data_IF_051703239354
#
_entry.id   IF_051703239354
#
_cell.length_a   1.000
_cell.length_b   1.000
_cell.length_c   1.000
_cell.angle_alpha   90.00
_cell.angle_beta   90.00
_cell.angle_gamma   90.00
#
_symmetry.space_group_name_H-M   'P 1'
#
loop_
_entity.id
_entity.type
_entity.pdbx_description
1 polymer ?
#
# COMPACT_ATOMS: atom_id res chain seq x y z
N UNK A 1 53.26 19.61 11.24
CA UNK A 1 52.04 19.80 10.48
C UNK A 1 52.31 18.35 9.77
N UNK A 2 52.83 17.48 9.42
CA UNK A 2 52.27 16.46 8.23
C UNK A 2 51.86 15.34 9.45
N UNK A 3 51.66 15.05 10.74
CA UNK A 3 50.88 14.08 11.61
C UNK A 3 49.60 15.01 11.70
N UNK A 4 49.93 16.23 11.55
CA UNK A 4 48.28 16.78 11.79
C UNK A 4 47.38 17.17 10.46
N UNK A 5 47.87 17.53 8.94
CA UNK A 5 47.40 16.47 7.98
C UNK A 5 47.30 15.44 7.71
N UNK A 6 48.22 14.71 8.15
CA UNK A 6 47.32 12.89 8.14
C UNK A 6 45.90 12.90 9.11
N UNK A 7 46.21 13.39 10.10
CA UNK A 7 45.08 13.38 11.09
C UNK A 7 43.42 13.76 10.16
N UNK A 8 43.90 15.33 9.83
CA UNK A 8 42.95 15.91 9.32
C UNK A 8 42.09 14.97 8.12
N UNK A 9 43.25 14.46 7.20
CA UNK A 9 42.96 13.71 5.81
C UNK A 9 42.22 12.07 6.46
N UNK A 10 42.66 11.85 7.36
CA UNK A 10 41.42 10.25 8.38
C UNK A 10 40.16 10.73 8.83
N UNK A 11 40.11 12.02 9.34
CA UNK A 11 38.99 12.18 9.71
C UNK A 11 38.19 12.99 8.67
N UNK A 12 38.29 13.23 7.91
CA UNK A 12 37.92 13.58 6.83
C UNK A 12 37.21 12.37 6.05
N UNK A 13 38.23 11.12 5.92
CA UNK A 13 37.42 10.18 5.20
C UNK A 13 36.27 9.30 6.14
N UNK A 14 36.76 9.45 7.27
CA UNK A 14 35.30 8.11 8.19
C UNK A 14 34.45 9.56 8.32
N UNK A 15 34.38 11.00 8.36
CA UNK A 15 33.00 11.44 8.13
C UNK A 15 32.50 11.43 6.72
N UNK A 16 33.38 11.65 6.05
CA UNK A 16 32.49 10.46 4.37
C UNK A 16 31.91 9.74 4.04
N UNK A 17 32.54 8.63 4.99
CA UNK A 17 31.99 7.44 5.03
C UNK A 17 30.72 6.92 6.03
N UNK A 18 31.00 7.82 6.66
CA UNK A 18 29.49 8.09 7.59
C UNK A 18 28.03 8.42 7.45
N UNK A 19 28.63 9.68 6.27
CA UNK A 19 27.12 9.90 5.40
C UNK A 19 26.45 9.00 4.90
N UNK A 20 26.78 7.87 4.05
CA UNK A 20 26.05 6.75 3.44
C UNK A 20 25.55 6.10 4.67
N UNK A 21 26.52 5.65 5.53
CA UNK A 21 25.61 5.29 6.58
C UNK A 21 24.37 5.54 7.29
N UNK A 22 24.43 6.54 7.89
CA UNK A 22 23.39 7.75 8.48
C UNK A 22 22.31 7.60 6.85
N UNK A 23 22.15 7.58 6.17
CA UNK A 23 21.34 8.00 5.07
C UNK A 23 20.57 6.14 4.74
N UNK A 24 21.40 4.88 5.36
CA UNK A 24 20.93 3.49 4.98
C UNK A 24 19.84 3.77 6.41
N UNK A 25 20.62 3.91 7.12
CA UNK A 25 19.82 3.84 8.64
C UNK A 25 18.37 4.39 8.55
N UNK A 26 18.27 5.55 8.01
CA UNK A 26 17.39 6.65 7.71
C UNK A 26 15.96 5.67 6.97
N UNK A 27 16.87 5.39 5.41
CA UNK A 27 15.87 4.80 4.84
C UNK A 27 15.43 2.90 5.38
N UNK A 28 16.38 2.69 6.59
CA UNK A 28 15.36 1.24 6.95
C UNK A 28 14.90 1.97 8.57
N UNK A 29 14.80 2.81 9.05
CA UNK A 29 13.92 3.63 9.56
C UNK A 29 12.15 3.77 9.11
N UNK A 30 12.68 4.26 8.41
CA UNK A 30 11.17 4.70 6.93
C UNK A 30 10.73 3.40 6.77
N UNK A 31 11.57 2.27 6.49
CA UNK A 31 10.70 0.97 6.26
C UNK A 31 10.25 0.39 7.09
N UNK A 32 10.68 0.43 8.23
CA UNK A 32 10.75 -0.06 9.61
C UNK A 32 9.02 0.40 9.74
N UNK A 33 9.14 1.90 9.89
CA UNK A 33 7.79 2.06 10.54
C UNK A 33 6.54 2.05 9.13
N UNK A 34 7.14 1.82 7.86
CA UNK A 34 5.95 0.92 7.59
C UNK A 34 5.27 0.02 7.49
N UNK A 35 6.38 -0.89 7.58
CA UNK A 35 6.01 -2.62 8.20
C UNK A 35 5.17 -2.63 9.24
N UNK A 36 5.49 -1.47 10.27
CA UNK A 36 4.81 -1.57 11.38
C UNK A 36 3.09 -1.20 11.34
N UNK A 37 3.03 0.11 10.77
CA UNK A 37 1.47 0.59 10.17
C UNK A 37 1.04 -0.40 9.54
N UNK A 38 1.97 -1.22 8.48
CA UNK A 38 0.88 -2.08 7.66
C UNK A 38 0.53 -3.40 8.33
N UNK A 39 1.38 -4.33 9.31
CA UNK A 39 0.89 -5.20 10.23
C UNK A 39 0.30 -4.68 11.00
N UNK A 40 -0.25 -3.53 11.67
CA UNK A 40 -1.01 -2.67 12.87
C UNK A 40 -2.62 -2.68 12.41
N UNK A 41 -2.38 -2.37 10.58
CA UNK A 41 -3.84 -2.54 9.70
C UNK A 41 -4.06 -3.57 9.60
N UNK A 42 -3.65 -4.34 9.45
CA UNK A 42 -3.59 -6.19 9.25
C UNK A 42 -3.94 -6.91 10.51
N UNK A 43 -3.45 -6.68 11.74
CA UNK A 43 -4.24 -7.47 12.97
C UNK A 43 -5.26 -6.95 13.55
N UNK A 44 -5.49 -5.43 13.17
CA UNK A 44 -6.85 -4.85 13.41
C UNK A 44 -7.58 -5.60 12.70
N UNK A 45 -7.92 -5.46 11.45
CA UNK A 45 -8.46 -6.17 9.98
C UNK A 45 -8.87 -7.77 10.07
N UNK A 46 -7.87 -8.08 10.45
CA UNK A 46 -8.16 -9.77 10.70
C UNK A 46 -9.12 -10.34 11.99
N UNK A 47 -8.62 -9.14 13.23
CA UNK A 47 -9.17 -9.71 14.32
C UNK A 47 -10.70 -9.21 14.33
N UNK A 48 -11.19 -8.04 13.75
CA UNK A 48 -12.03 -7.29 12.93
C UNK A 48 -13.32 -8.10 12.22
N UNK A 49 -12.71 -9.01 11.06
CA UNK A 49 -12.96 -10.35 10.52
C UNK A 49 -13.59 -11.72 11.39
N UNK A 50 -12.52 -11.69 12.59
CA UNK A 50 -12.97 -12.83 13.45
C UNK A 50 -13.67 -12.75 13.75
N UNK A 51 -14.01 -11.04 14.63
CA UNK A 51 -15.38 -10.85 15.23
C UNK A 51 -16.83 -11.01 15.30
N UNK A 52 -17.39 -10.94 15.71
CA UNK A 52 -19.29 -11.09 15.54
C UNK A 52 -19.90 -9.88 15.08
N UNK A 53 -18.53 -8.22 15.38
CA UNK A 53 -19.20 -7.63 14.51
C UNK A 53 -18.42 -6.75 13.45
N UNK A 54 -18.26 -7.84 12.95
CA UNK A 54 -17.58 -7.48 11.76
C UNK A 54 -17.68 -7.03 10.36
N UNK A 55 -19.28 -6.91 10.52
CA UNK A 55 -20.40 -6.23 9.76
C UNK A 55 -19.91 -4.52 9.80
N UNK A 56 -19.93 -4.28 11.13
CA UNK A 56 -20.27 -2.82 11.28
C UNK A 56 -19.13 -2.44 12.22
N UNK A 57 -17.59 -2.91 11.91
CA UNK A 57 -16.21 -1.71 12.86
C UNK A 57 -15.82 -1.65 11.54
N UNK A 58 -14.98 -0.56 11.45
CA UNK A 58 -14.15 -0.03 11.01
C UNK A 58 -13.18 -0.65 10.81
N UNK A 59 -13.12 -0.64 9.41
CA UNK A 59 -11.40 -1.06 8.75
C UNK A 59 -10.41 -0.12 9.22
N UNK A 60 -9.38 -0.84 9.91
CA UNK A 60 -8.07 -0.28 9.68
C UNK A 60 -7.53 0.62 8.56
N UNK A 61 -6.65 1.84 8.57
CA UNK A 61 -6.36 2.10 7.32
C UNK A 61 -4.91 1.91 6.78
N UNK A 62 -4.94 1.29 5.53
CA UNK A 62 -3.78 0.95 5.07
C UNK A 62 -3.32 1.68 4.41
N UNK A 63 -1.67 2.24 5.00
CA UNK A 63 -1.29 2.97 4.02
C UNK A 63 -0.21 2.41 3.19
N UNK A 64 0.41 3.42 2.03
CA UNK A 64 0.67 3.14 0.54
C UNK A 64 2.42 2.83 1.28
N UNK A 65 2.30 1.30 0.37
CA UNK A 65 3.78 0.99 0.96
C UNK A 65 4.78 0.56 -0.51
N UNK A 66 4.09 0.88 -1.63
CA UNK A 66 4.78 0.97 -3.13
C UNK A 66 5.15 2.25 -3.27
N UNK A 67 6.24 2.81 -3.74
CA UNK A 67 6.65 4.26 -4.32
C UNK A 67 5.94 4.08 -6.11
N UNK A 68 5.69 5.42 -6.16
CA UNK A 68 5.27 5.85 -7.71
C UNK A 68 3.92 5.52 -7.41
N UNK A 69 3.61 5.59 -9.01
CA UNK A 69 2.15 5.08 -9.35
C UNK A 69 2.01 4.55 -10.76
N UNK A 70 1.51 3.92 -10.93
CA UNK A 70 1.51 2.67 -12.56
C UNK A 70 1.44 3.73 -13.87
N UNK A 71 0.90 4.68 -13.47
CA UNK A 71 0.17 6.09 -14.91
C UNK A 71 0.65 7.30 -14.47
N UNK A 72 0.50 8.49 -14.65
CA UNK A 72 0.96 9.85 -14.72
C UNK A 72 0.01 10.92 -14.50
N UNK A 73 -0.95 10.11 -14.83
CA UNK A 73 -2.32 10.59 -15.07
C UNK A 73 -3.24 10.24 -13.23
N UNK A 74 -3.78 10.92 -12.28
CA UNK A 74 -4.90 10.75 -11.34
C UNK A 74 -6.32 9.82 -11.91
N UNK A 75 -6.51 8.79 -11.93
CA UNK A 75 -7.47 8.10 -12.24
C UNK A 75 -9.15 8.89 -12.02
N UNK A 76 -9.65 8.96 -12.89
CA UNK A 76 -11.46 8.87 -12.34
C UNK A 76 -11.65 8.11 -11.42
N UNK A 77 -12.13 8.44 -9.82
CA UNK A 77 -12.47 7.60 -8.87
C UNK A 77 -13.65 8.07 -8.41
N UNK A 78 -15.06 8.09 -8.55
CA UNK A 78 -16.10 8.72 -7.61
C UNK A 78 -15.77 9.28 -6.09
N UNK A 79 -16.16 10.12 -5.58
CA UNK A 79 -16.14 10.57 -4.28
C UNK A 79 -14.36 10.21 -4.01
N UNK A 80 -13.41 10.12 -4.49
CA UNK A 80 -12.08 10.40 -4.17
C UNK A 80 -11.63 11.61 -4.78
N UNK A 81 -10.87 12.58 -4.11
CA UNK A 81 -9.65 13.31 -4.71
C UNK A 81 -8.31 13.00 -4.23
N UNK A 82 -7.84 12.69 -5.55
CA UNK A 82 -6.71 12.50 -5.79
C UNK A 82 -5.76 13.79 -5.66
N UNK A 83 -4.36 13.98 -4.56
CA UNK A 83 -3.35 14.55 -5.26
C UNK A 83 -2.37 14.12 -6.18
N UNK A 84 -1.57 14.57 -6.73
CA UNK A 84 -0.63 14.42 -7.60
C UNK A 84 0.45 13.47 -7.57
N UNK A 85 0.82 13.54 -5.87
CA UNK A 85 1.91 12.49 -5.23
C UNK A 85 1.31 11.96 -3.79
N UNK A 86 1.93 10.90 -3.53
CA UNK A 86 1.82 10.71 -2.40
C UNK A 86 2.80 9.40 -2.36
N UNK A 87 4.11 10.32 -1.29
CA UNK A 87 4.96 9.33 -0.38
C UNK A 87 4.95 8.16 0.00
N UNK A 88 5.81 6.86 -0.27
CA UNK A 88 5.50 5.68 0.62
C UNK A 88 5.27 6.45 1.99
N UNK A 89 4.31 5.62 2.72
CA UNK A 89 3.38 5.71 4.48
C UNK A 89 1.95 6.85 4.32
N UNK A 90 1.83 7.06 3.22
CA UNK A 90 0.69 8.14 2.91
C UNK A 90 -0.33 7.51 3.37
N UNK A 91 -1.43 7.93 3.99
CA UNK A 91 -2.82 7.88 4.45
C UNK A 91 -3.29 7.78 2.96
N UNK A 92 -4.28 6.78 2.61
CA UNK A 92 -5.17 6.82 1.60
C UNK A 92 -6.21 7.67 1.40
N UNK A 93 -6.49 8.31 -0.03
CA UNK A 93 -7.81 9.71 0.08
C UNK A 93 -8.84 9.02 0.83
N UNK A 94 -9.55 9.81 1.17
CA UNK A 94 -10.68 9.92 1.81
C UNK A 94 -11.79 8.82 0.65
N UNK A 95 -12.83 7.82 0.75
CA UNK A 95 -13.40 6.95 0.52
C UNK A 95 -12.46 6.10 -0.65
N UNK A 96 -11.10 5.95 -0.25
CA UNK A 96 -10.46 4.99 -1.57
C UNK A 96 -10.44 3.62 -1.42
N UNK A 97 -10.67 3.41 0.52
CA UNK A 97 -10.86 2.16 0.67
C UNK A 97 -12.34 2.02 1.20
N UNK A 98 -13.03 0.73 1.40
CA UNK A 98 -14.45 0.90 2.04
C UNK A 98 -14.04 1.26 3.56
N UNK A 99 -14.79 2.02 4.22
CA UNK A 99 -15.09 2.59 5.66
C UNK A 99 -15.17 0.58 6.36
N UNK A 100 -16.11 -0.12 6.05
CA UNK A 100 -16.62 -1.38 6.92
C UNK A 100 -17.02 -3.08 5.56
N UNK A 101 -17.16 -3.26 5.89
CA UNK A 101 -17.26 -4.82 4.99
C UNK A 101 -19.02 -4.33 4.76
N UNK A 102 -20.32 -3.88 5.54
CA UNK A 102 -21.13 -3.35 4.33
C UNK A 102 -20.80 -2.40 3.25
N UNK A 103 -20.17 -0.85 3.45
CA UNK A 103 -19.49 -0.87 2.63
C UNK A 103 -19.08 -1.28 1.03
N UNK A 104 -17.85 -2.19 1.84
CA UNK A 104 -17.74 -3.03 0.85
C UNK A 104 -18.09 -4.15 -0.40
N UNK A 105 -19.45 -4.51 0.80
CA UNK A 105 -20.47 -5.10 -0.12
C UNK A 105 -21.17 -4.53 -1.08
N UNK A 106 -21.38 -3.04 -0.49
CA UNK A 106 -22.16 -2.41 -1.63
C UNK A 106 -21.80 -2.32 -2.85
N UNK A 107 -20.50 -1.98 -2.57
CA UNK A 107 -19.27 -1.23 -3.76
C UNK A 107 -19.87 -2.49 -5.26
N UNK A 108 -19.63 -3.43 -4.35
CA UNK A 108 -19.94 -5.11 -5.40
C UNK A 108 -21.43 -5.17 -6.21
N UNK A 109 -22.58 -4.04 -5.46
CA UNK A 109 -23.71 -4.16 -5.57
C UNK A 109 -24.04 -3.27 -7.14
N UNK A 110 -22.66 -2.02 -7.64
CA UNK A 110 -22.71 -0.92 -8.13
C UNK A 110 -22.71 -1.67 -9.60
N UNK A 111 -22.66 -0.24 -10.20
CA UNK A 111 -22.58 -0.48 -11.86
C UNK A 111 -21.19 -0.89 -12.17
N UNK A 112 -21.00 -1.48 -12.92
CA UNK A 112 -19.71 -1.59 -13.69
C UNK A 112 -18.70 -0.43 -13.91
N UNK A 113 -19.11 0.29 -14.35
CA UNK A 113 -18.10 1.14 -14.92
C UNK A 113 -18.16 2.20 -13.16
N UNK A 114 -18.65 2.32 -11.71
CA UNK A 114 -18.39 2.38 -10.45
C UNK A 114 -16.86 1.85 -10.40
N UNK A 115 -17.52 0.47 -10.21
CA UNK A 115 -16.30 -0.55 -9.84
C UNK A 115 -15.38 -0.52 -10.22
N UNK A 116 -14.80 -0.56 -11.55
CA UNK A 116 -14.00 -0.06 -12.60
C UNK A 116 -13.21 1.46 -12.15
N UNK A 117 -13.72 2.31 -11.93
CA UNK A 117 -13.46 3.36 -11.44
C UNK A 117 -12.73 3.14 -9.93
N UNK A 118 -13.60 2.57 -9.16
CA UNK A 118 -12.90 2.41 -8.05
C UNK A 118 -11.79 1.53 -7.86
N UNK A 119 -11.37 0.28 -8.45
CA UNK A 119 -10.45 -0.63 -8.57
C UNK A 119 -9.04 0.51 -9.33
N UNK A 120 -9.59 0.98 -10.35
CA UNK A 120 -8.77 1.87 -11.00
C UNK A 120 -7.53 2.83 -9.98
N UNK A 121 -8.78 3.59 -9.25
CA UNK A 121 -8.01 4.64 -7.99
C UNK A 121 -7.31 3.11 -7.22
N UNK A 122 -7.81 2.39 -6.65
CA UNK A 122 -6.44 1.22 -5.64
C UNK A 122 -5.56 0.88 -6.30
N UNK A 123 -5.54 0.75 -7.48
CA UNK A 123 -4.67 0.35 -8.56
C UNK A 123 -3.14 1.23 -8.73
N UNK A 124 -3.81 2.57 -9.03
CA UNK A 124 -3.76 3.80 -8.79
C UNK A 124 -2.42 4.46 -7.78
N UNK A 125 -3.53 3.88 -6.25
CA UNK A 125 -2.64 4.59 -5.35
C UNK A 125 -1.41 3.59 -4.65
N UNK A 126 -2.25 2.04 -4.92
CA UNK A 126 -1.08 1.33 -4.32
C UNK A 126 -0.46 0.83 -4.62
N UNK A 127 -0.15 0.93 -6.28
CA UNK A 127 0.55 0.29 -7.11
C UNK A 127 0.88 -1.17 -7.33
N UNK A 128 -0.81 -1.73 -6.79
CA UNK A 128 -0.71 -3.28 -7.06
C UNK A 128 -1.58 -3.86 -7.89
N UNK A 129 -0.77 -4.82 -8.41
CA UNK A 129 -1.83 -5.27 -9.39
C UNK A 129 -3.03 -6.06 -9.14
N UNK A 130 -2.65 -6.60 -7.72
CA UNK A 130 -4.19 -7.20 -7.49
C UNK A 130 -5.58 -6.17 -7.92
N UNK A 131 -5.13 -4.97 -8.21
CA UNK A 131 -6.50 -3.99 -8.65
C UNK A 131 -6.44 -3.72 -9.99
N UNK A 132 -5.23 -4.51 -10.54
CA UNK A 132 -5.48 -3.94 -12.14
C UNK A 132 -6.39 -4.80 -12.64
N UNK A 133 -7.75 -4.00 -13.66
CA UNK A 133 -8.28 -4.55 -14.40
C UNK A 133 -9.09 -3.54 -16.00
N UNK A 134 -8.76 -4.26 -16.64
CA UNK A 134 -8.88 -4.23 -18.25
C UNK A 134 -10.09 -3.43 -18.28
N UNK A 135 -10.13 -1.95 -19.35
CA UNK A 135 -11.03 -0.70 -19.86
C UNK A 135 -12.39 -1.13 -19.72
N UNK A 136 -12.73 -2.32 -20.60
CA UNK A 136 -14.18 -3.39 -20.39
C UNK A 136 -14.50 -4.41 -20.08
N UNK A 137 -13.60 -4.46 -18.70
CA UNK A 137 -13.95 -5.69 -17.33
C UNK A 137 -15.33 -5.87 -17.00
N UNK A 138 -15.81 -6.85 -16.86
CA UNK A 138 -17.16 -7.37 -16.67
C UNK A 138 -17.48 -7.26 -15.23
N UNK A 139 -18.68 -7.23 -15.23
CA UNK A 139 -18.95 -6.71 -13.63
C UNK A 139 -18.26 -8.34 -12.57
N UNK A 140 -18.27 -9.31 -13.16
CA UNK A 140 -17.44 -10.46 -12.81
C UNK A 140 -16.15 -10.41 -12.19
N UNK A 141 -15.27 -10.10 -13.40
CA UNK A 141 -13.65 -9.46 -13.34
C UNK A 141 -13.74 -8.42 -12.36
N UNK A 142 -14.32 -7.43 -12.42
CA UNK A 142 -14.74 -5.99 -10.83
C UNK A 142 -14.69 -7.07 -9.56
N UNK A 143 -15.45 -7.97 -9.46
CA UNK A 143 -16.05 -8.50 -8.19
C UNK A 143 -14.56 -9.58 -7.74
N UNK A 144 -14.11 -10.18 -9.11
CA UNK A 144 -13.08 -11.09 -8.60
C UNK A 144 -11.80 -10.00 -7.90
N UNK A 145 -11.78 -8.77 -8.57
CA UNK A 145 -10.86 -7.69 -8.34
C UNK A 145 -10.45 -7.53 -6.57
N UNK A 146 -12.40 -7.40 -6.53
CA UNK A 146 -12.53 -6.70 -5.10
C UNK A 146 -12.89 -8.08 -4.00
N UNK A 147 -12.51 -9.04 -4.45
CA UNK A 147 -12.32 -10.30 -3.54
C UNK A 147 -10.81 -10.35 -3.16
N UNK A 148 -9.86 -9.88 -3.87
CA UNK A 148 -8.49 -9.43 -3.68
C UNK A 148 -8.22 -8.26 -2.45
N UNK A 149 -8.95 -7.23 -2.84
CA UNK A 149 -9.16 -6.11 -2.13
C UNK A 149 -9.32 -6.83 -0.54
N UNK A 150 -10.26 -7.48 -0.51
CA UNK A 150 -10.58 -8.43 0.99
C UNK A 150 -9.26 -8.59 1.14
N UNK A 151 -8.59 -9.85 1.12
CA UNK A 151 -7.44 -10.28 1.08
C UNK A 151 -6.08 -8.95 1.65
N UNK A 152 -5.97 -8.09 0.44
CA UNK A 152 -5.27 -7.02 0.81
C UNK A 152 -5.45 -6.33 1.91
N UNK A 153 -6.45 -6.02 2.40
CA UNK A 153 -7.11 -5.34 3.64
C UNK A 153 -6.84 -6.19 4.77
N UNK A 154 -6.45 -7.63 5.02
CA UNK A 154 -6.00 -8.46 5.88
C UNK A 154 -4.57 -8.82 5.60
N UNK A 155 -3.66 -8.65 4.27
CA UNK A 155 -2.34 -8.71 4.09
C UNK A 155 -1.29 -8.10 3.23
N UNK A 156 -1.71 -6.63 3.52
CA UNK A 156 -0.96 -5.34 3.01
C UNK A 156 0.35 -5.57 2.64
N UNK A 157 0.41 -5.99 1.50
CA UNK A 157 1.68 -6.17 0.97
C UNK A 157 2.10 -7.70 0.52
N UNK A 158 1.71 -8.40 1.15
CA UNK A 158 1.33 -10.10 0.46
C UNK A 158 0.82 -10.10 -0.59
N UNK A 159 1.34 -10.33 -1.65
CA UNK A 159 0.56 -10.67 -3.21
C UNK A 159 0.87 -11.93 -3.35
N UNK A 160 0.74 -13.04 -3.12
CA UNK A 160 0.99 -14.62 -3.53
C UNK A 160 1.35 -14.97 -5.21
N UNK A 161 1.21 -14.26 -5.47
CA UNK A 161 2.08 -13.99 -7.11
C UNK A 161 3.31 -13.36 -7.22
N UNK A 162 3.96 -12.35 -6.42
CA UNK A 162 4.98 -11.87 -5.76
C UNK A 162 6.22 -12.39 -4.68
N UNK A 163 5.43 -13.31 -4.61
CA UNK A 163 6.11 -13.72 -2.81
C UNK A 163 6.93 -15.13 -3.35
N UNK A 164 8.59 -14.70 -3.29
CA UNK A 164 9.22 -15.95 -3.42
C UNK A 164 9.05 -17.22 -3.17
N UNK A 165 8.06 -17.23 -1.67
CA UNK A 165 7.74 -18.33 -0.92
C UNK A 165 6.35 -19.00 -1.50
N UNK A 166 5.96 -18.53 -2.38
CA UNK A 166 4.42 -19.44 -3.13
C UNK A 166 5.27 -20.59 -4.01
N UNK A 167 5.23 -21.68 -3.12
CA UNK A 167 5.43 -22.74 -3.19
C UNK A 167 3.64 -23.29 -3.63
N UNK A 168 3.48 -24.05 -4.80
CA UNK A 168 2.97 -24.88 -5.14
C UNK A 168 1.95 -25.78 -4.19
N UNK A 169 2.26 -26.24 -3.42
CA UNK A 169 2.00 -27.26 -2.31
C UNK A 169 1.54 -26.50 -1.48
N UNK A 170 0.38 -26.47 -1.39
CA UNK A 170 -0.52 -27.07 -0.27
C UNK A 170 -2.50 -26.59 -0.76
#
# INVERSE_FOLDING_TARGET
FHKIDNAIESLGAEVKANGPRFQNIENAIASLGADLRANGARFHNDRLRNSQNWTAGDYAVVVKYRAGHPYPHCPRCPDVQFNQSYPINSAPPANLLPKNYNMFIEWQRMSPIYMREKLEGLHWFYNDSRFEVPMNATAQMCIDAFAKLDEFLRYPGYCKTCSPYSSPYN
#
